data_IF_202237498985
#
_entry.id   IF_202237498985
#
_cell.length_a   1.000
_cell.length_b   1.000
_cell.length_c   1.000
_cell.angle_alpha   90.00
_cell.angle_beta   90.00
_cell.angle_gamma   90.00
#
_symmetry.space_group_name_H-M   'P 1'
#
loop_
_entity.id
_entity.type
_entity.pdbx_description
1 polymer ?
#
# COMPACT_ATOMS: atom_id res chain seq x y z
N UNK A 1 23.57 32.90 -24.72
CA UNK A 1 23.68 31.69 -25.13
C UNK A 1 21.99 31.49 -25.50
N UNK A 2 22.15 30.85 -26.69
CA UNK A 2 20.56 30.82 -27.03
C UNK A 2 20.09 29.16 -26.98
N UNK A 3 19.58 28.67 -26.42
CA UNK A 3 18.96 27.50 -26.54
C UNK A 3 17.98 26.81 -27.25
N UNK A 4 17.91 26.08 -28.36
CA UNK A 4 16.71 25.64 -28.94
C UNK A 4 16.40 24.36 -28.72
N UNK A 5 15.27 24.45 -28.79
CA UNK A 5 13.94 22.95 -27.89
C UNK A 5 13.38 22.34 -29.16
N UNK A 6 13.49 21.58 -29.90
CA UNK A 6 12.41 21.49 -30.77
C UNK A 6 10.79 21.46 -30.10
N UNK A 7 10.01 22.03 -31.20
CA UNK A 7 8.25 21.49 -30.97
C UNK A 7 7.84 20.67 -30.07
N UNK A 8 8.79 19.13 -30.81
CA UNK A 8 8.06 17.87 -29.94
C UNK A 8 8.59 18.08 -28.99
N UNK A 9 9.99 18.16 -28.57
CA UNK A 9 10.45 17.82 -27.19
C UNK A 9 9.59 19.07 -26.32
N UNK A 10 9.31 20.06 -26.65
CA UNK A 10 8.46 20.73 -25.72
C UNK A 10 7.08 20.31 -25.44
N UNK A 11 6.11 19.79 -26.40
CA UNK A 11 5.08 19.43 -26.18
C UNK A 11 5.01 18.03 -25.60
N UNK A 12 6.08 17.08 -25.78
CA UNK A 12 6.53 16.14 -25.17
C UNK A 12 6.61 15.96 -23.64
N UNK A 13 7.49 17.57 -23.37
CA UNK A 13 8.19 17.30 -21.57
C UNK A 13 7.70 18.50 -21.43
N UNK A 14 7.21 19.39 -21.76
CA UNK A 14 6.49 20.59 -21.41
C UNK A 14 4.73 20.83 -21.24
N UNK A 15 4.39 20.77 -22.34
CA UNK A 15 2.67 20.98 -22.59
C UNK A 15 2.63 19.31 -21.90
N UNK A 16 3.10 18.32 -21.84
CA UNK A 16 2.84 16.86 -21.13
C UNK A 16 1.75 16.31 -22.11
N UNK A 17 1.77 15.55 -22.70
CA UNK A 17 0.97 14.47 -22.76
C UNK A 17 0.08 14.41 -21.71
N UNK A 18 -0.86 15.02 -21.28
CA UNK A 18 -2.47 14.84 -20.43
C UNK A 18 -3.26 13.55 -21.62
N UNK A 19 -2.68 13.13 -22.03
CA UNK A 19 -3.04 11.27 -22.16
C UNK A 19 -3.11 10.87 -20.79
N UNK A 20 -4.19 11.11 -20.10
CA UNK A 20 -4.47 10.36 -18.69
C UNK A 20 -5.18 9.18 -19.47
N UNK A 21 -3.79 8.17 -19.53
CA UNK A 21 -4.08 6.74 -19.28
C UNK A 21 -3.87 6.41 -18.11
N UNK A 22 -5.02 6.76 -17.41
CA UNK A 22 -5.10 6.42 -15.51
C UNK A 22 -5.90 4.79 -16.49
N UNK A 23 -4.51 4.29 -16.76
CA UNK A 23 -4.70 2.57 -16.40
C UNK A 23 -4.87 1.48 -15.23
N UNK A 24 -5.42 2.77 -14.45
CA UNK A 24 -5.62 2.25 -12.96
C UNK A 24 -6.99 1.18 -12.98
N UNK A 25 -6.78 0.06 -12.66
CA UNK A 25 -7.68 -0.74 -12.54
C UNK A 25 -8.69 -0.68 -10.97
N UNK A 26 -9.56 -0.10 -11.01
CA UNK A 26 -10.20 -0.17 -9.74
C UNK A 26 -11.14 -1.42 -9.34
N UNK A 27 -11.18 -1.70 -8.18
CA UNK A 27 -11.52 -3.11 -7.87
C UNK A 27 -12.36 -3.65 -6.68
N UNK A 28 -13.13 -4.50 -6.37
CA UNK A 28 -14.03 -5.14 -5.56
C UNK A 28 -13.24 -7.20 -5.80
N UNK A 29 -13.49 -7.22 -4.69
CA UNK A 29 -13.19 -8.81 -4.28
C UNK A 29 -13.58 -9.52 -6.02
N UNK A 30 -14.61 -9.49 -6.36
CA UNK A 30 -15.19 -10.21 -7.57
C UNK A 30 -14.16 -10.31 -8.82
N UNK A 31 -13.49 -8.96 -8.80
CA UNK A 31 -12.83 -8.27 -10.01
C UNK A 31 -11.38 -8.85 -10.04
N UNK A 32 -10.84 -9.53 -9.26
CA UNK A 32 -9.31 -9.72 -8.43
C UNK A 32 -9.59 -11.52 -9.54
N UNK A 33 -9.00 -11.90 -10.10
CA UNK A 33 -8.58 -13.09 -10.45
C UNK A 33 -7.27 -13.62 -10.54
N UNK A 34 -6.96 -14.61 -11.18
CA UNK A 34 -5.24 -14.87 -11.42
C UNK A 34 -4.44 -13.97 -11.95
N UNK A 35 -4.86 -13.16 -12.32
CA UNK A 35 -4.12 -12.05 -12.93
C UNK A 35 -2.90 -11.05 -11.99
N UNK A 36 -3.10 -10.95 -10.64
CA UNK A 36 -2.50 -10.81 -9.16
C UNK A 36 -1.46 -11.66 -9.62
N UNK A 37 -1.32 -12.85 -9.76
CA UNK A 37 0.18 -13.57 -9.61
C UNK A 37 1.00 -13.35 -10.75
N UNK A 38 2.40 -13.34 -10.40
CA UNK A 38 3.43 -13.83 -11.32
C UNK A 38 4.71 -14.72 -11.02
N UNK A 39 5.22 -15.39 -11.81
CA UNK A 39 6.01 -16.57 -11.74
C UNK A 39 7.63 -15.64 -11.15
N UNK A 40 8.41 -15.53 -10.29
CA UNK A 40 9.62 -15.41 -9.73
C UNK A 40 10.55 -15.35 -11.30
N UNK A 41 10.64 -16.15 -11.85
CA UNK A 41 11.98 -16.03 -13.12
C UNK A 41 11.48 -15.29 -14.15
N UNK A 42 10.22 -14.96 -14.01
CA UNK A 42 9.69 -14.34 -15.11
C UNK A 42 10.23 -12.78 -14.70
N UNK A 43 9.80 -12.14 -13.62
CA UNK A 43 10.45 -11.03 -13.22
C UNK A 43 11.47 -10.72 -13.32
N UNK A 44 12.60 -12.00 -13.63
CA UNK A 44 14.13 -11.23 -13.48
C UNK A 44 14.78 -10.91 -14.76
N UNK A 45 13.91 -11.17 -15.66
CA UNK A 45 14.17 -11.01 -16.85
C UNK A 45 13.30 -9.20 -17.37
N UNK A 46 13.67 -8.64 -18.39
CA UNK A 46 12.87 -6.99 -18.55
C UNK A 46 11.85 -7.14 -19.14
N UNK A 47 11.36 -8.10 -20.04
CA UNK A 47 10.06 -7.97 -20.53
C UNK A 47 9.10 -8.86 -18.97
N UNK A 48 9.42 -9.30 -18.76
CA UNK A 48 8.64 -10.22 -17.09
C UNK A 48 8.46 -8.92 -16.14
N UNK A 49 9.33 -8.17 -15.73
CA UNK A 49 9.64 -7.47 -15.09
C UNK A 49 8.73 -5.70 -15.43
N UNK A 50 8.50 -5.76 -16.78
CA UNK A 50 7.61 -4.45 -17.15
C UNK A 50 6.23 -4.90 -16.82
N UNK A 51 6.28 -6.62 -17.24
CA UNK A 51 4.63 -7.07 -16.71
C UNK A 51 4.40 -6.92 -15.59
N UNK A 52 5.06 -6.98 -14.92
CA UNK A 52 5.01 -6.71 -13.12
C UNK A 52 4.80 -5.41 -12.58
N UNK A 53 5.69 -4.57 -13.27
CA UNK A 53 5.24 -3.02 -12.85
C UNK A 53 3.97 -2.41 -13.28
N UNK A 54 3.82 -3.14 -14.74
CA UNK A 54 1.89 -2.91 -15.23
C UNK A 54 1.12 -3.24 -14.10
N UNK A 55 1.31 -4.82 -13.65
CA UNK A 55 0.14 -5.64 -12.49
C UNK A 55 0.23 -4.22 -11.31
N UNK A 56 0.82 -4.01 -10.95
CA UNK A 56 1.63 -3.44 -9.24
C UNK A 56 1.12 -2.15 -9.27
N UNK A 57 1.00 -1.23 -10.69
CA UNK A 57 0.42 -0.07 -11.14
C UNK A 57 -1.00 -0.08 -11.38
N UNK A 58 -1.37 -0.87 -12.32
CA UNK A 58 -3.05 -1.02 -12.63
C UNK A 58 -4.02 -1.79 -11.25
N UNK A 59 -3.40 -2.62 -10.47
CA UNK A 59 -4.05 -3.18 -9.60
C UNK A 59 -3.30 -3.06 -7.88
N UNK A 60 -2.56 -2.03 -8.17
CA UNK A 60 -2.10 -1.88 -7.04
C UNK A 60 -1.13 -2.82 -5.86
N UNK A 61 -1.75 -3.95 -6.18
CA UNK A 61 -0.90 -5.17 -5.45
C UNK A 61 -0.12 -6.12 -6.69
N UNK A 62 0.50 -7.13 -6.24
CA UNK A 62 0.78 -8.47 -6.80
C UNK A 62 0.92 -9.51 -5.90
N UNK A 63 1.01 -11.19 -6.48
CA UNK A 63 1.47 -11.93 -5.82
C UNK A 63 2.74 -12.79 -6.64
N UNK A 64 3.99 -12.36 -6.02
CA UNK A 64 5.44 -13.20 -6.83
C UNK A 64 5.26 -14.85 -6.20
N UNK A 65 5.21 -15.92 -7.10
CA UNK A 65 5.23 -17.13 -6.83
C UNK A 65 6.85 -17.52 -7.08
N UNK A 66 6.65 -19.16 -6.02
CA UNK A 66 8.01 -19.47 -6.60
C UNK A 66 9.35 -18.89 -5.86
N UNK A 67 8.77 -18.10 -5.17
CA UNK A 67 10.62 -17.34 -4.73
C UNK A 67 11.01 -18.38 -3.61
N UNK A 68 12.22 -18.08 -3.51
CA UNK A 68 13.24 -18.46 -2.58
C UNK A 68 12.97 -18.16 -1.12
N UNK A 69 12.84 -19.23 0.09
CA UNK A 69 12.09 -18.38 1.30
C UNK A 69 12.96 -17.93 2.20
N UNK A 70 14.33 -16.16 1.69
CA UNK A 70 15.00 -16.39 2.06
C UNK A 70 15.19 -14.60 2.12
N UNK A 71 15.41 -14.17 2.91
CA UNK A 71 15.30 -12.79 3.32
C UNK A 71 16.34 -11.86 2.23
N UNK A 72 17.20 -12.69 1.44
CA UNK A 72 18.15 -12.16 0.07
C UNK A 72 16.54 -11.79 -1.02
N UNK A 73 15.89 -12.73 -0.92
CA UNK A 73 14.73 -12.43 -2.14
C UNK A 73 14.43 -11.60 -2.51
N UNK A 74 14.05 -11.02 -0.89
CA UNK A 74 13.42 -10.11 -0.84
C UNK A 74 14.19 -8.28 -0.79
N UNK A 75 15.30 -8.61 -0.69
CA UNK A 75 16.47 -7.80 -1.45
C UNK A 75 16.53 -7.78 -2.51
N UNK A 76 16.57 -8.69 -3.88
CA UNK A 76 17.16 -8.73 -5.26
C UNK A 76 15.61 -8.13 -5.66
N UNK A 77 14.27 -8.28 -5.37
CA UNK A 77 12.88 -7.80 -5.97
C UNK A 77 12.86 -6.39 -5.67
N UNK A 78 12.94 -5.87 -4.00
CA UNK A 78 12.92 -4.41 -4.11
C UNK A 78 14.03 -3.67 -4.55
N UNK A 79 15.43 -4.22 -4.73
CA UNK A 79 16.88 -3.29 -5.81
C UNK A 79 16.23 -3.44 -6.92
N UNK A 80 15.38 -4.21 -7.82
CA UNK A 80 15.03 -4.23 -9.45
C UNK A 80 14.20 -2.88 -9.22
N UNK A 81 13.41 -2.55 -8.36
CA UNK A 81 12.52 -1.52 -8.32
C UNK A 81 12.80 -0.44 -8.02
N UNK A 82 13.95 -0.61 -6.96
CA UNK A 82 14.63 0.73 -6.32
C UNK A 82 15.58 0.42 -5.67
N UNK A 83 15.52 1.04 -3.90
CA UNK A 83 16.16 0.94 -2.83
C UNK A 83 15.28 0.76 -1.76
N UNK A 84 16.19 -0.19 -0.99
CA UNK A 84 15.43 -0.82 0.43
C UNK A 84 15.26 0.58 1.15
N UNK A 85 14.07 0.79 1.41
CA UNK A 85 14.25 1.54 2.42
C UNK A 85 14.55 1.62 4.09
N UNK A 86 15.18 2.89 4.06
CA UNK A 86 15.22 2.24 5.87
C UNK A 86 14.26 3.24 7.04
N UNK A 87 13.50 2.51 8.02
CA UNK A 87 12.75 2.69 8.70
C UNK A 87 12.98 2.48 10.01
N UNK A 88 13.04 2.68 11.00
CA UNK A 88 12.34 2.31 12.79
C UNK A 88 12.79 0.89 12.66
N UNK A 89 12.05 -0.06 12.05
CA UNK A 89 12.40 -1.59 12.04
C UNK A 89 13.29 -2.23 11.28
N UNK A 90 14.25 -1.07 10.37
CA UNK A 90 15.75 -1.32 9.81
C UNK A 90 15.50 -1.12 8.44
N UNK A 91 16.16 -1.80 7.38
CA UNK A 91 15.82 -1.82 6.06
C UNK A 91 15.11 -3.23 5.42
N UNK A 92 15.65 -3.84 5.53
CA UNK A 92 15.39 -5.81 5.54
C UNK A 92 14.77 -6.12 7.37
N UNK A 93 13.59 -6.72 7.15
CA UNK A 93 13.07 -7.13 8.19
C UNK A 93 12.91 -8.95 8.30
N UNK A 94 12.78 -9.58 9.13
CA UNK A 94 11.87 -10.99 9.43
C UNK A 94 11.72 -10.75 10.87
N UNK A 95 10.55 -11.41 11.02
CA UNK A 95 9.25 -11.43 12.13
C UNK A 95 8.61 -12.91 12.29
N UNK A 96 8.76 -13.54 12.95
CA UNK A 96 7.85 -14.76 13.54
C UNK A 96 6.71 -14.34 14.72
N UNK A 97 5.49 -14.96 14.48
CA UNK A 97 4.44 -14.35 15.68
C UNK A 97 5.33 -14.67 16.90
N UNK A 98 5.17 -14.01 17.82
CA UNK A 98 5.83 -13.98 18.88
C UNK A 98 4.75 -13.39 20.12
N UNK A 99 4.27 -14.02 20.80
CA UNK A 99 3.66 -13.34 21.91
C UNK A 99 3.86 -12.27 22.86
N UNK A 100 5.61 -12.34 23.08
CA UNK A 100 5.89 -11.51 24.10
C UNK A 100 6.44 -10.22 23.48
N UNK A 101 6.29 -9.83 21.98
CA UNK A 101 6.19 -8.50 21.76
C UNK A 101 4.91 -7.66 21.28
N UNK A 102 5.49 -6.28 21.25
CA UNK A 102 4.49 -5.46 21.74
C UNK A 102 3.89 -5.04 20.26
N UNK A 103 4.89 -4.75 18.96
CA UNK A 103 3.99 -4.73 17.76
C UNK A 103 2.78 -5.80 17.69
N UNK A 104 2.01 -5.07 17.05
CA UNK A 104 0.72 -5.97 16.47
C UNK A 104 0.95 -7.02 15.50
N UNK A 105 2.12 -6.74 14.41
CA UNK A 105 2.76 -7.46 13.55
C UNK A 105 3.08 -8.88 13.68
N UNK A 106 3.53 -8.77 14.93
CA UNK A 106 3.68 -10.39 16.13
C UNK A 106 2.87 -11.30 16.42
N UNK A 107 1.72 -10.40 16.94
CA UNK A 107 -0.04 -11.13 17.30
C UNK A 107 -0.55 -11.89 16.53
N UNK A 108 -1.44 -13.26 17.01
CA UNK A 108 -1.72 -13.81 16.12
C UNK A 108 -3.42 -13.41 16.34
N UNK A 109 -3.67 -12.10 16.83
CA UNK A 109 -5.30 -11.68 16.33
C UNK A 109 -5.27 -11.20 14.90
N UNK A 110 -6.61 -10.72 14.73
CA UNK A 110 -6.68 -9.97 13.63
C UNK A 110 -6.16 -8.44 13.27
N UNK A 111 -5.71 -8.08 11.83
CA UNK A 111 -5.05 -7.24 11.95
C UNK A 111 -6.33 -6.51 10.91
N UNK A 112 -7.16 -5.51 11.10
CA UNK A 112 -8.09 -4.84 10.41
C UNK A 112 -6.98 -4.19 9.45
N UNK A 113 -7.74 -4.04 7.98
CA UNK A 113 -7.30 -3.19 6.63
C UNK A 113 -6.88 -1.72 7.39
N UNK A 114 -5.70 -1.40 6.99
CA UNK A 114 -4.52 -0.25 7.31
C UNK A 114 -3.65 0.04 6.18
N UNK A 115 -3.13 1.48 6.22
CA UNK A 115 -2.29 1.65 5.37
C UNK A 115 -1.19 1.93 6.48
N UNK A 116 0.38 1.56 6.33
CA UNK A 116 1.43 1.91 7.36
C UNK A 116 1.71 2.85 7.77
N UNK A 117 2.37 3.17 8.56
CA UNK A 117 3.53 4.68 8.99
C UNK A 117 2.42 5.72 8.73
N UNK A 118 1.25 5.85 9.56
CA UNK A 118 0.38 7.25 8.94
C UNK A 118 1.16 8.57 9.71
N UNK A 119 1.72 8.09 10.88
CA UNK A 119 2.65 9.10 11.27
C UNK A 119 3.97 9.42 10.78
N UNK A 120 4.24 8.98 9.78
CA UNK A 120 5.38 9.50 8.82
C UNK A 120 4.94 10.35 7.74
N UNK A 121 5.69 11.59 7.62
CA UNK A 121 5.80 12.51 6.87
C UNK A 121 5.69 11.76 5.30
N UNK A 122 6.63 10.79 5.41
CA UNK A 122 7.12 10.13 3.78
C UNK A 122 6.79 8.94 4.39
N UNK A 123 5.17 8.67 4.11
CA UNK A 123 5.04 6.93 4.39
C UNK A 123 5.74 5.84 3.38
N UNK A 124 5.77 5.14 3.38
CA UNK A 124 6.53 3.89 2.70
C UNK A 124 5.73 3.85 1.45
N UNK A 125 6.15 3.98 0.41
CA UNK A 125 5.37 3.52 -1.17
C UNK A 125 5.28 2.04 -1.43
N UNK A 126 6.11 1.27 -1.07
CA UNK A 126 5.47 -0.23 -1.28
C UNK A 126 5.78 -1.03 -0.36
N UNK A 127 5.28 -2.12 0.06
CA UNK A 127 5.37 -3.01 0.96
C UNK A 127 5.77 -4.49 0.86
N UNK A 128 6.82 -5.40 0.60
CA UNK A 128 7.03 -6.49 0.14
C UNK A 128 6.87 -7.30 1.50
N UNK A 129 5.99 -8.42 1.31
CA UNK A 129 5.98 -9.43 2.60
C UNK A 129 6.22 -10.89 1.60
N UNK A 130 7.15 -11.62 2.18
CA UNK A 130 7.19 -12.57 2.05
C UNK A 130 7.18 -14.04 2.63
N UNK A 131 6.28 -15.14 2.48
CA UNK A 131 5.82 -16.43 3.03
C UNK A 131 7.48 -16.85 3.19
N UNK A 132 7.94 -17.10 4.28
CA UNK A 132 9.31 -17.84 4.43
C UNK A 132 8.75 -19.57 5.36
N UNK A 133 8.02 -19.34 5.95
CA UNK A 133 7.34 -20.69 7.05
C UNK A 133 6.36 -20.50 7.15
N UNK A 134 5.44 -21.43 6.71
CA UNK A 134 3.71 -21.58 7.40
C UNK A 134 3.05 -22.61 8.25
N UNK A 135 2.68 -22.82 9.29
CA UNK A 135 2.51 -24.14 9.84
C UNK A 135 1.82 -23.41 10.86
N UNK A 136 0.80 -23.08 10.56
CA UNK A 136 -0.32 -22.60 11.40
C UNK A 136 -1.89 -22.60 10.42
N UNK A 137 -3.03 -22.39 11.26
CA UNK A 137 -3.88 -22.00 10.80
C UNK A 137 -4.87 -21.05 10.38
N UNK A 138 -5.31 -20.13 9.26
CA UNK A 138 -5.58 -19.19 9.29
C UNK A 138 -4.52 -17.86 8.91
N UNK A 139 -5.03 -16.64 9.05
CA UNK A 139 -3.69 -15.74 8.73
C UNK A 139 -3.57 -15.19 7.51
N UNK A 140 -4.83 -15.15 6.69
CA UNK A 140 -4.99 -14.52 5.04
C UNK A 140 -4.56 -13.32 5.43
N UNK A 141 -3.48 -12.80 4.27
CA UNK A 141 -3.55 -11.79 3.97
C UNK A 141 -4.69 -10.68 3.23
N UNK A 142 -5.00 -10.08 3.91
CA UNK A 142 -6.49 -8.90 3.32
C UNK A 142 -5.96 -7.65 2.40
N UNK A 143 -6.65 -7.66 1.06
CA UNK A 143 -6.41 -6.60 0.43
C UNK A 143 -7.49 -5.86 0.53
N UNK A 144 -7.38 -4.27 -0.05
CA UNK A 144 -8.49 -3.74 0.32
C UNK A 144 -8.15 -2.52 -0.65
N UNK A 145 -8.54 -2.20 -2.37
CA UNK A 145 -8.24 -1.10 -2.95
C UNK A 145 -8.85 0.07 -2.14
N UNK A 146 -8.53 1.24 -1.57
CA UNK A 146 -8.91 2.27 -1.15
C UNK A 146 -9.19 3.61 -1.67
N UNK A 147 -8.52 3.03 -3.13
CA UNK A 147 -9.32 4.39 -4.15
C UNK A 147 -10.26 4.13 -4.99
N UNK A 148 -10.72 2.38 -4.87
CA UNK A 148 -12.07 2.12 -4.56
C UNK A 148 -13.09 2.36 -3.94
N UNK A 149 -12.60 2.08 -2.62
CA UNK A 149 -13.71 2.93 -1.60
C UNK A 149 -13.53 4.96 -1.50
N UNK A 150 -12.31 5.24 -2.37
CA UNK A 150 -12.91 6.65 -2.14
C UNK A 150 -13.49 7.10 -3.38
N UNK A 151 -13.64 6.45 -4.44
CA UNK A 151 -14.75 6.30 -5.33
C UNK A 151 -16.04 6.04 -4.99
N UNK A 152 -15.94 5.58 -4.01
CA UNK A 152 -17.71 4.43 -3.37
C UNK A 152 -17.77 5.74 -3.11
N UNK A 153 -17.20 6.03 -2.13
CA UNK A 153 -17.84 6.85 -0.96
C UNK A 153 -17.62 8.59 -2.01
N UNK A 154 -17.51 9.19 -2.84
CA UNK A 154 -17.34 10.35 -3.59
C UNK A 154 -18.77 10.00 -4.46
N UNK A 155 -18.88 8.59 -4.84
CA UNK A 155 -20.24 8.69 -5.66
C UNK A 155 -21.44 8.97 -4.93
N UNK A 156 -21.85 8.02 -3.83
CA UNK A 156 -22.75 7.75 -2.52
C UNK A 156 -22.83 8.32 -1.42
N UNK A 157 -21.96 9.04 -0.86
CA UNK A 157 -21.39 10.04 0.38
C UNK A 157 -20.73 11.16 0.25
N UNK A 158 -20.86 11.64 -0.59
CA UNK A 158 -20.07 13.08 -1.23
C UNK A 158 -19.73 13.72 -0.19
N UNK A 159 -20.37 13.87 0.78
CA UNK A 159 -20.12 14.93 2.15
C UNK A 159 -19.62 14.46 3.09
N UNK A 160 -19.25 12.81 3.29
CA UNK A 160 -18.28 12.30 3.86
C UNK A 160 -16.90 12.02 3.52
N UNK A 161 -16.80 12.06 2.14
CA UNK A 161 -15.94 11.82 0.88
C UNK A 161 -14.77 13.11 1.16
N UNK A 162 -15.64 14.45 1.10
CA UNK A 162 -14.86 15.69 1.55
C UNK A 162 -14.58 16.25 2.60
N UNK A 163 -15.18 15.23 3.69
CA UNK A 163 -14.82 15.51 4.97
C UNK A 163 -13.23 14.56 4.89
N UNK A 164 -13.26 13.45 4.91
CA UNK A 164 -12.06 12.99 4.43
C UNK A 164 -11.18 12.94 3.62
N UNK A 165 -11.20 14.44 2.78
CA UNK A 165 -10.41 14.72 2.38
C UNK A 165 -9.79 16.25 2.48
N UNK A 166 -10.36 16.82 3.60
CA UNK A 166 -10.27 18.15 3.97
C UNK A 166 -10.40 18.00 5.30
N UNK A 167 -10.03 16.87 6.18
CA UNK A 167 -9.79 17.09 7.58
C UNK A 167 -8.07 16.13 7.78
N UNK A 168 -7.54 16.79 8.37
CA UNK A 168 -5.59 15.92 8.36
C UNK A 168 -5.81 14.98 9.78
N UNK A 169 -5.62 13.82 9.56
CA UNK A 169 -5.97 13.23 10.82
C UNK A 169 -4.13 13.07 11.40
N UNK A 170 -4.33 13.23 12.87
CA UNK A 170 -2.65 12.65 13.32
C UNK A 170 -2.62 11.50 13.55
N UNK A 171 -1.36 11.12 13.09
CA UNK A 171 -0.77 9.55 13.61
C UNK A 171 0.31 9.89 14.39
N UNK A 172 0.66 9.19 15.21
CA UNK A 172 1.58 9.40 16.49
C UNK A 172 2.47 7.45 16.58
N UNK A 173 3.36 7.36 16.85
CA UNK A 173 4.53 6.65 17.01
C UNK A 173 5.12 6.96 18.21
N UNK A 174 4.91 6.12 19.34
CA UNK A 174 6.03 6.20 20.19
C UNK A 174 6.79 4.54 20.79
N UNK A 175 7.97 4.69 20.38
CA UNK A 175 8.40 3.16 20.90
C UNK A 175 9.84 3.61 19.99
N UNK A 176 10.66 2.07 20.39
CA UNK A 176 12.11 2.15 20.13
C UNK A 176 13.04 3.09 19.59
N UNK A 177 12.67 4.38 20.96
CA UNK A 177 13.76 5.62 21.34
C UNK A 177 13.38 6.15 20.27
N UNK A 178 11.68 6.64 19.74
CA UNK A 178 11.89 7.49 18.73
C UNK A 178 10.65 7.69 18.89
N UNK A 179 10.03 9.10 18.81
CA UNK A 179 8.77 9.38 18.53
C UNK A 179 8.46 10.52 17.42
N UNK A 180 7.68 9.66 16.60
CA UNK A 180 7.16 10.27 14.93
C UNK A 180 5.51 10.61 14.93
N UNK A 181 5.59 11.86 14.12
CA UNK A 181 4.16 12.36 14.27
C UNK A 181 4.25 12.48 13.22
N UNK A 182 2.62 12.63 11.79
CA UNK A 182 2.39 13.20 10.85
C UNK A 182 0.77 13.58 10.82
N UNK A 183 0.67 14.75 9.95
CA UNK A 183 -0.71 14.89 9.79
C UNK A 183 -1.23 14.57 8.12
N UNK A 184 -1.88 14.05 7.77
CA UNK A 184 -2.66 14.57 6.73
C UNK A 184 -4.20 13.80 6.10
N UNK A 185 -5.03 13.96 5.35
CA UNK A 185 -6.46 13.08 5.25
C UNK A 185 -6.34 12.07 4.69
N UNK A 186 -7.49 11.75 5.12
CA UNK A 186 -7.26 9.86 4.88
C UNK A 186 -7.68 9.72 3.49
N UNK A 187 -8.06 10.96 2.50
CA UNK A 187 -7.88 11.03 0.69
C UNK A 187 -7.09 12.19 0.93
N UNK A 188 -5.94 12.06 -0.05
CA UNK A 188 -4.77 13.42 -0.32
C UNK A 188 -5.45 13.47 -1.51
N UNK A 189 -5.38 14.75 -2.11
CA UNK A 189 -6.10 14.76 -3.50
C UNK A 189 -4.74 15.60 -4.28
N UNK A 190 -4.62 15.51 -5.76
CA UNK A 190 -3.96 17.14 -6.36
C UNK A 190 -5.04 16.35 -7.59
N UNK A 191 -5.20 18.20 -7.65
CA UNK A 191 -5.52 18.28 -8.17
C UNK A 191 -7.24 17.65 -8.90
N UNK A 192 -7.67 17.34 -7.43
CA UNK A 192 -9.13 16.85 -7.28
C UNK A 192 -9.00 14.97 -7.71
N UNK A 193 -8.09 14.63 -8.02
CA UNK A 193 -7.55 13.41 -8.12
C UNK A 193 -6.95 11.97 -7.10
N UNK A 194 -7.32 11.73 -6.86
CA UNK A 194 -7.00 10.95 -5.35
C UNK A 194 -6.06 10.14 -5.78
N UNK A 195 -4.91 10.60 -4.42
CA UNK A 195 -3.47 9.96 -5.06
C UNK A 195 -2.38 9.34 -3.85
N UNK A 196 -3.18 9.30 -2.87
CA UNK A 196 -2.80 8.34 -1.76
C UNK A 196 -3.76 8.57 -0.26
N UNK A 197 -4.41 7.28 -0.13
CA UNK A 197 -4.72 6.79 1.27
C UNK A 197 -4.12 6.45 2.35
N UNK A 198 -4.30 7.37 3.46
CA UNK A 198 -3.96 7.20 4.78
C UNK A 198 -4.70 6.79 5.69
N UNK A 199 -4.87 5.54 6.70
CA UNK A 199 -5.64 4.96 6.93
C UNK A 199 -5.00 4.28 7.90
N UNK A 200 -5.26 4.34 9.36
CA UNK A 200 -4.75 3.23 10.43
C UNK A 200 -4.87 3.59 11.65
N UNK A 201 -6.08 2.86 11.89
CA UNK A 201 -6.92 3.33 13.78
C UNK A 201 -6.34 2.69 14.80
N UNK A 202 -4.85 1.98 14.40
CA UNK A 202 -4.00 1.87 15.38
C UNK A 202 -3.14 2.72 16.14
N UNK A 203 -2.34 3.90 14.95
CA UNK A 203 -1.93 4.99 14.97
C UNK A 203 -2.29 6.44 15.14
N UNK A 204 -3.61 5.67 14.93
CA UNK A 204 -4.32 7.45 15.11
C UNK A 204 -4.30 8.08 16.58
N UNK A 205 -3.06 9.40 16.77
CA UNK A 205 -3.76 9.62 17.94
C UNK A 205 -4.87 11.06 18.15
N UNK A 206 -4.63 11.55 19.57
CA UNK A 206 -5.82 12.25 19.84
C UNK A 206 -5.38 13.88 19.21
N UNK A 207 -6.83 14.53 18.52
CA UNK A 207 -6.95 15.32 17.88
C UNK A 207 -8.15 16.04 18.01
N UNK A 208 -7.68 17.36 18.40
CA UNK A 208 -9.76 18.21 18.46
C UNK A 208 -10.00 19.28 17.13
N UNK A 209 -10.78 18.74 16.76
CA UNK A 209 -11.85 18.91 15.65
C UNK A 209 -12.95 20.22 16.18
N UNK A 210 -13.13 21.11 15.32
CA UNK A 210 -14.17 21.78 15.50
C UNK A 210 -16.00 21.15 15.94
N UNK A 211 -16.74 21.25 16.87
CA UNK A 211 -17.38 20.29 17.95
C UNK A 211 -18.42 19.79 16.31
N UNK A 212 -18.89 21.37 15.21
CA UNK A 212 -19.86 20.91 14.43
C UNK A 212 -19.47 19.67 13.59
N UNK A 213 -18.06 19.91 12.94
CA UNK A 213 -17.36 18.56 12.51
C UNK A 213 -16.97 17.37 12.99
N UNK A 214 -17.39 17.41 14.15
CA UNK A 214 -16.86 16.00 15.28
C UNK A 214 -17.80 14.63 14.74
N UNK A 215 -18.71 15.19 15.04
CA UNK A 215 -20.32 13.85 14.41
C UNK A 215 -19.86 13.28 13.24
N UNK A 216 -20.08 14.35 12.27
CA UNK A 216 -19.66 14.12 10.59
C UNK A 216 -18.47 13.15 10.61
N UNK A 217 -16.93 13.85 11.46
CA UNK A 217 -16.38 13.27 11.19
C UNK A 217 -16.39 11.39 11.23
N UNK A 218 -16.53 11.55 12.69
CA UNK A 218 -16.64 9.78 13.05
C UNK A 218 -17.85 8.87 12.28
N UNK A 219 -18.97 10.04 11.74
CA UNK A 219 -19.84 9.24 11.08
C UNK A 219 -18.73 8.37 9.18
N UNK A 220 -18.21 9.86 8.75
CA UNK A 220 -17.42 8.96 7.87
C UNK A 220 -16.19 8.06 7.94
N UNK A 221 -15.41 8.44 8.82
CA UNK A 221 -14.17 7.17 9.69
C UNK A 221 -15.57 5.65 9.31
N UNK A 222 -16.38 5.86 10.20
CA UNK A 222 -17.33 4.74 10.22
C UNK A 222 -17.81 3.84 8.76
N UNK A 223 -18.35 4.61 8.05
CA UNK A 223 -18.41 4.23 6.67
C UNK A 223 -17.28 3.81 5.85
N UNK A 224 -16.54 4.80 5.99
CA UNK A 224 -15.27 4.38 5.75
C UNK A 224 -14.57 2.98 6.02
N UNK A 225 -14.49 2.67 7.40
CA UNK A 225 -14.48 1.40 7.89
C UNK A 225 -15.11 0.41 7.37
N UNK A 226 -16.28 0.56 7.44
CA UNK A 226 -17.50 -0.28 7.25
C UNK A 226 -17.42 -1.19 5.75
N UNK A 227 -16.86 -0.39 4.70
CA UNK A 227 -16.47 -0.81 3.05
C UNK A 227 -15.20 -1.23 3.76
N UNK A 228 -14.06 -1.19 4.00
CA UNK A 228 -12.99 -1.79 4.08
C UNK A 228 -12.96 -3.21 5.00
N UNK A 229 -14.18 -2.87 5.67
CA UNK A 229 -13.78 -4.53 6.25
C UNK A 229 -15.45 -5.13 5.89
N UNK A 230 -16.04 -5.05 4.69
CA UNK A 230 -16.81 -5.57 3.90
C UNK A 230 -16.25 -6.48 3.20
N UNK A 231 -16.89 -8.12 2.87
CA UNK A 231 -16.44 -9.00 2.07
C UNK A 231 -16.47 -8.33 0.35
N UNK A 232 -17.70 -7.51 0.45
CA UNK A 232 -17.24 -7.00 -0.91
C UNK A 232 -15.95 -6.14 -1.59
N UNK A 233 -15.08 -5.89 -0.77
CA UNK A 233 -14.00 -5.12 -1.22
C UNK A 233 -12.55 -5.78 -0.47
N UNK A 234 -12.94 -6.85 0.39
CA UNK A 234 -11.62 -7.52 0.58
C UNK A 234 -11.17 -8.88 -0.15
N UNK A 235 -10.18 -8.63 -1.11
CA UNK A 235 -9.33 -9.97 -1.29
C UNK A 235 -8.23 -10.25 -0.39
N UNK A 236 -8.46 -11.59 -0.36
CA UNK A 236 -8.43 -12.36 0.92
C UNK A 236 -7.11 -13.76 0.16
N UNK A 237 -5.89 -14.36 0.75
CA UNK A 237 -5.40 -15.14 0.65
C UNK A 237 -4.19 -15.41 1.45
N UNK A 238 -4.53 -17.01 1.80
CA UNK A 238 -2.94 -17.14 2.78
C UNK A 238 -1.88 -17.40 2.14
N UNK A 239 -0.96 -16.77 2.21
CA UNK A 239 0.19 -17.07 1.67
C UNK A 239 1.40 -18.20 2.14
N UNK A 240 1.81 -18.59 1.17
CA UNK A 240 2.49 -20.15 0.83
C UNK A 240 3.49 -20.06 1.15
N UNK A 241 5.01 -20.81 1.70
CA UNK A 241 6.08 -20.55 1.85
C UNK A 241 6.83 -20.08 -0.01
N UNK A 242 7.34 -19.46 -0.28
CA UNK A 242 7.74 -18.98 -1.41
C UNK A 242 6.47 -18.22 -2.64
N UNK A 243 5.57 -17.20 -1.18
CA UNK A 243 4.96 -16.49 -2.16
C UNK A 243 5.30 -15.19 -1.56
N UNK A 244 5.38 -13.92 -2.29
CA UNK A 244 6.11 -12.87 -1.68
C UNK A 244 4.61 -11.96 -2.16
N UNK A 245 4.03 -11.45 -1.43
CA UNK A 245 3.18 -10.08 -1.61
C UNK A 245 3.62 -8.71 -1.51
N UNK A 246 3.72 -8.31 -2.59
CA UNK A 246 4.30 -6.56 -2.80
C UNK A 246 2.93 -5.64 -3.17
N UNK A 247 2.48 -4.95 -2.36
CA UNK A 247 1.40 -3.30 -2.66
C UNK A 247 2.26 -2.34 -2.45
N UNK A 248 1.35 -1.12 -3.13
CA UNK A 248 1.64 -0.08 -2.86
C UNK A 248 0.67 0.55 -1.57
N UNK A 249 1.00 0.50 -0.43
CA UNK A 249 0.88 1.15 0.31
C UNK A 249 0.14 1.95 0.78
N UNK A 250 -0.16 3.30 -0.55
CA UNK A 250 -0.75 4.54 -0.98
C UNK A 250 -1.68 4.58 -1.25
N UNK A 251 -2.08 2.96 -2.08
CA UNK A 251 -3.86 3.10 -2.13
C UNK A 251 -4.05 1.63 -2.07
N UNK A 252 -4.01 0.62 -1.44
CA UNK A 252 -3.93 -0.64 -0.87
C UNK A 252 -3.78 -0.60 0.84
N UNK A 253 -5.17 -0.77 1.25
CA UNK A 253 -4.89 -1.20 2.33
C UNK A 253 -4.61 -2.71 2.94
N UNK A 254 -4.07 -3.10 3.57
CA UNK A 254 -4.09 -4.20 3.88
C UNK A 254 -4.02 -4.96 5.08
N UNK A 255 -4.55 -6.00 5.50
CA UNK A 255 -4.40 -6.85 6.83
C UNK A 255 -4.46 -8.03 7.04
N UNK A 256 -4.44 -8.62 8.08
CA UNK A 256 -4.38 -10.15 8.08
C UNK A 256 -5.48 -10.23 8.95
N UNK A 257 -6.82 -11.82 8.54
CA UNK A 257 -6.92 -12.66 9.60
C UNK A 257 -6.16 -13.08 10.64
N UNK A 258 -7.03 -13.72 11.76
CA UNK A 258 -6.86 -13.93 12.92
C UNK A 258 -5.61 -15.21 12.53
N UNK A 259 -4.95 -16.02 13.09
CA UNK A 259 -4.18 -17.00 12.94
C UNK A 259 -3.75 -17.88 14.27
N UNK A 260 -3.71 -18.94 14.22
CA UNK A 260 -3.40 -20.30 15.18
C UNK A 260 -2.15 -20.77 14.41
N UNK A 261 -0.54 -20.66 15.00
CA UNK A 261 0.39 -21.74 15.03
C UNK A 261 1.95 -20.47 14.51
N UNK A 262 2.27 -21.17 13.94
CA UNK A 262 3.82 -20.33 13.45
C UNK A 262 3.78 -19.71 12.03
N UNK A 263 4.07 -18.87 12.02
CA UNK A 263 4.79 -18.19 10.40
C UNK A 263 5.62 -17.26 10.54
N UNK A 264 6.73 -17.30 9.64
CA UNK A 264 7.72 -16.73 9.41
C UNK A 264 7.90 -15.80 8.08
N UNK A 265 7.80 -14.79 8.03
CA UNK A 265 7.66 -13.63 7.26
C UNK A 265 9.20 -12.91 6.92
N UNK A 266 9.53 -12.29 5.72
CA UNK A 266 10.57 -11.88 5.58
C UNK A 266 10.21 -10.67 5.05
N UNK A 267 10.35 -9.08 5.12
CA UNK A 267 9.92 -7.98 4.01
C UNK A 267 11.00 -6.98 4.34
N UNK A 268 10.28 -5.70 3.37
CA UNK A 268 11.15 -4.22 3.82
C UNK A 268 9.98 -3.50 2.84
N UNK A 269 10.45 -2.73 3.29
CA UNK A 269 10.08 -1.12 2.21
C UNK A 269 10.83 -0.53 1.11
N UNK A 270 9.91 0.05 -0.24
CA UNK A 270 10.17 0.62 -1.16
C UNK A 270 9.68 1.99 -1.22
N UNK A 271 10.44 3.34 -1.30
CA UNK A 271 9.74 4.60 -1.84
C UNK A 271 8.75 4.38 -3.32
N UNK A 272 7.32 5.36 -2.70
CA UNK A 272 7.13 5.50 -3.35
C UNK A 272 7.64 5.97 -4.74
N UNK A 273 8.71 7.26 -5.02
CA UNK A 273 9.24 8.06 -6.09
C UNK A 273 10.37 7.11 -6.99
N UNK A 274 10.99 5.91 -6.48
CA UNK A 274 11.63 5.08 -6.93
C UNK A 274 10.69 3.85 -7.74
N UNK A 275 9.62 3.73 -6.99
CA UNK A 275 8.36 2.49 -8.16
C UNK A 275 8.12 3.60 -9.43
N UNK A 276 7.78 4.60 -8.80
CA UNK A 276 7.49 5.91 -10.31
C UNK A 276 8.76 5.86 -10.99
N UNK A 277 9.53 5.85 -10.37
CA UNK A 277 10.85 6.24 -11.50
C UNK A 277 11.07 4.47 -12.44
N UNK A 278 10.74 3.36 -11.67
CA UNK A 278 11.20 1.94 -12.19
C UNK A 278 9.79 1.93 -13.33
N UNK A 279 8.60 2.43 -13.16
CA UNK A 279 7.32 2.76 -14.06
C UNK A 279 7.84 3.37 -15.50
N UNK A 280 8.07 4.72 -14.97
CA UNK A 280 8.58 5.70 -16.20
C UNK A 280 9.71 4.87 -17.00
N UNK A 281 11.05 4.67 -16.46
CA UNK A 281 11.94 3.52 -17.20
C UNK A 281 11.48 2.60 -18.14
N UNK A 282 10.51 2.06 -17.62
CA UNK A 282 9.80 0.65 -18.50
C UNK A 282 8.98 0.92 -19.01
N UNK A 283 8.30 2.46 -19.26
CA UNK A 283 7.02 3.36 -19.85
C UNK A 283 5.50 1.83 -19.24
N UNK A 284 5.73 2.65 -17.91
CA UNK A 284 4.39 2.21 -17.60
C UNK A 284 3.98 3.39 -16.67
N UNK A 285 2.83 3.79 -17.37
CA UNK A 285 2.22 5.29 -17.07
C UNK A 285 0.90 4.92 -17.46
#
# INVERSE_FOLDING_TARGET
NEVQYSYEYLFKNILGNNSKNNNLRLWTQNEIKDDVYINYQNLLNDDGFKIFLKKLYNLGFCVITNCETKLETVEIIANKIGYVRQSIFGGLWEFESNEDMADSAYTQEELRPHTDSTYSNDAPGLQLLLCCDYKASGGESIMVDGYNIGKTMKNNNKDLFDILSNIDVPGKYIGDGVILEAKRPIFKLDKKELVQVSFNNYDRSEFRIEEKATNKFYEAIKKFDELANSDKFQWRHVLKPGELLIFNNWRILHGRGSFKGKRKMAGCYVNMEDFRSACKIHGVN
#
